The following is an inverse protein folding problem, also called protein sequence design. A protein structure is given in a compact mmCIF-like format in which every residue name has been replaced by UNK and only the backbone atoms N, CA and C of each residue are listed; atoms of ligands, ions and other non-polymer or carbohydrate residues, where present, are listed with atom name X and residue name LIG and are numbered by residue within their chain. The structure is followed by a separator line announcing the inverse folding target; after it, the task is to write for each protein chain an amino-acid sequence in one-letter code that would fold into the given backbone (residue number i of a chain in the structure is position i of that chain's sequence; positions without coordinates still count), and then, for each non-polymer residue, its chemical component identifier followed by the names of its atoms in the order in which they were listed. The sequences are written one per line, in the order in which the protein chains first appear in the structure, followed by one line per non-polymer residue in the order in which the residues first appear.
data_IF_279307559341
#
_entry.id   IF_279307559341
#
_cell.length_a   1.000
_cell.length_b   1.000
_cell.length_c   1.000
_cell.angle_alpha   90.00
_cell.angle_beta   90.00
_cell.angle_gamma   90.00
#
_symmetry.space_group_name_H-M   'P 1'
#
loop_
_entity.id
_entity.type
_entity.pdbx_description
1 polymer ?
#
# COMPACT_ATOMS: atom_id res chain seq x y z
N UNK A 1 -13.53 3.94 2.51
CA UNK A 1 -13.70 5.23 3.65
C UNK A 1 -13.88 5.33 5.11
N UNK A 2 -13.50 4.66 5.50
CA UNK A 2 -13.48 3.86 6.80
C UNK A 2 -14.33 4.82 7.77
N UNK A 3 -15.42 4.76 8.73
CA UNK A 3 -16.25 5.50 9.99
C UNK A 3 -14.80 6.11 10.84
N UNK A 4 -13.76 5.45 11.09
CA UNK A 4 -13.02 6.56 11.84
C UNK A 4 -12.74 7.78 11.02
N UNK A 5 -12.50 8.03 9.76
CA UNK A 5 -12.34 9.31 9.69
C UNK A 5 -13.34 10.23 9.67
N UNK A 6 -14.54 9.46 9.35
CA UNK A 6 -15.54 10.42 9.48
C UNK A 6 -15.90 11.53 11.16
N UNK A 7 -14.92 10.10 12.28
CA UNK A 7 -15.15 10.84 13.57
C UNK A 7 -14.14 11.52 13.88
N UNK A 8 -13.06 11.32 13.30
CA UNK A 8 -12.17 12.49 13.58
C UNK A 8 -12.21 13.66 13.02
N UNK A 9 -12.62 13.65 11.59
CA UNK A 9 -13.64 15.08 11.39
C UNK A 9 -14.49 15.84 11.77
N UNK A 10 -15.63 14.96 12.50
CA UNK A 10 -16.28 15.72 13.03
C UNK A 10 -15.63 16.35 14.63
N UNK A 11 -14.79 15.41 15.25
CA UNK A 11 -14.38 16.01 16.32
C UNK A 11 -13.44 17.35 16.28
N UNK A 12 -12.53 17.75 14.84
CA UNK A 12 -12.28 18.22 14.41
C UNK A 12 -12.73 19.84 14.31
N UNK A 13 -13.78 19.90 13.41
CA UNK A 13 -14.50 20.61 12.89
C UNK A 13 -15.66 21.10 14.48
N UNK A 14 -15.90 20.51 15.39
CA UNK A 14 -16.47 20.68 16.56
C UNK A 14 -15.39 22.02 17.48
N UNK A 15 -14.38 22.34 17.45
CA UNK A 15 -13.33 23.25 18.38
C UNK A 15 -12.87 24.32 17.10
N UNK A 16 -14.00 24.54 15.72
CA UNK A 16 -13.16 25.92 14.98
C UNK A 16 -14.37 26.69 14.84
N UNK A 17 -13.94 28.17 15.12
CA UNK A 17 -14.55 29.06 14.91
C UNK A 17 -14.99 29.50 13.08
N UNK A 18 -16.11 30.24 12.98
CA UNK A 18 -16.86 29.92 11.91
C UNK A 18 -15.67 30.64 10.35
N UNK A 19 -14.88 31.31 10.75
CA UNK A 19 -13.95 31.53 9.47
C UNK A 19 -12.92 30.56 9.13
N UNK A 20 -12.29 29.53 10.45
CA UNK A 20 -11.64 28.82 9.72
C UNK A 20 -12.25 27.70 9.60
N UNK A 21 -13.84 27.34 9.60
CA UNK A 21 -14.41 26.30 9.28
C UNK A 21 -14.26 26.13 8.12
N UNK A 22 -14.58 27.56 7.27
CA UNK A 22 -14.76 27.90 5.25
C UNK A 22 -13.44 27.46 5.13
N UNK A 23 -11.92 27.97 5.16
CA UNK A 23 -10.94 27.51 5.01
C UNK A 23 -10.31 25.86 5.03
N UNK A 24 -10.79 25.58 5.98
CA UNK A 24 -11.16 23.92 6.42
C UNK A 24 -11.68 23.24 5.37
N UNK A 25 -12.93 23.57 5.27
CA UNK A 25 -14.11 22.62 3.88
C UNK A 25 -13.47 22.95 2.84
N UNK A 26 -12.48 23.85 2.27
CA UNK A 26 -11.40 24.05 0.88
C UNK A 26 -10.58 23.10 1.05
N UNK A 27 -9.85 22.80 2.45
CA UNK A 27 -8.69 22.01 2.80
C UNK A 27 -8.57 20.59 2.69
N UNK A 28 -9.71 20.24 3.25
CA UNK A 28 -10.83 19.16 3.25
C UNK A 28 -10.97 18.02 1.62
N UNK A 29 -11.45 19.53 1.28
CA UNK A 29 -11.68 18.98 -0.31
C UNK A 29 -10.98 18.80 -1.03
N UNK A 30 -9.86 19.59 -1.04
CA UNK A 30 -8.52 19.55 -1.64
C UNK A 30 -7.70 18.08 -1.38
N UNK A 31 -7.42 17.66 -0.06
CA UNK A 31 -7.48 16.63 0.45
C UNK A 31 -7.93 15.32 -0.10
N UNK A 32 -9.07 15.51 0.26
CA UNK A 32 -10.33 14.44 -0.69
C UNK A 32 -10.42 13.93 -1.93
N UNK A 33 -9.89 14.76 -2.57
CA UNK A 33 -9.64 14.69 -4.01
C UNK A 33 -8.01 14.74 -4.48
N UNK A 34 -7.31 14.44 -3.37
CA UNK A 34 -5.72 13.66 -3.54
C UNK A 34 -5.54 12.65 -3.46
N UNK A 35 -6.30 12.06 -2.10
CA UNK A 35 -6.84 11.09 -1.29
C UNK A 35 -7.23 10.00 -2.65
N UNK A 36 -8.33 10.59 -3.29
CA UNK A 36 -9.23 9.68 -4.42
C UNK A 36 -7.85 9.57 -5.55
N UNK A 37 -7.58 10.67 -5.90
CA UNK A 37 -6.64 10.68 -7.12
C UNK A 37 -5.39 9.97 -7.04
N UNK A 38 -4.99 9.76 -5.92
CA UNK A 38 -3.39 8.84 -5.14
C UNK A 38 -3.79 7.15 -5.12
N UNK A 39 -5.21 7.24 -4.88
CA UNK A 39 -6.02 5.64 -3.79
C UNK A 39 -5.81 4.94 -5.92
N UNK A 40 -5.77 5.66 -6.70
CA UNK A 40 -6.00 4.92 -8.06
C UNK A 40 -5.22 4.09 -8.01
N UNK A 41 -3.63 4.89 -8.18
CA UNK A 41 -2.89 3.43 -8.82
C UNK A 41 -2.15 3.28 -7.49
N UNK A 42 -2.51 3.02 -6.32
CA UNK A 42 -1.93 2.64 -5.01
C UNK A 42 -2.99 0.98 -5.28
N UNK A 43 -4.35 1.72 -5.40
CA UNK A 43 -5.42 -0.07 -5.95
C UNK A 43 -4.93 -0.91 -6.74
N UNK A 44 -4.72 -0.16 -7.70
CA UNK A 44 -4.06 -1.11 -9.05
C UNK A 44 -3.22 -1.93 -8.83
N UNK A 45 -2.04 -0.74 -8.07
CA UNK A 45 -0.72 -1.89 -7.65
C UNK A 45 -1.46 -2.90 -6.70
N UNK A 46 -2.16 -2.68 -5.63
CA UNK A 46 -2.51 -4.15 -5.00
C UNK A 46 -3.14 -4.98 -5.29
N UNK A 47 -4.37 -4.55 -6.41
CA UNK A 47 -4.81 -5.60 -7.31
C UNK A 47 -4.02 -6.08 -7.68
N UNK A 48 -2.84 -5.84 -8.54
CA UNK A 48 -1.73 -6.33 -9.19
C UNK A 48 -1.20 -7.39 -8.68
N UNK A 49 -0.38 -6.74 -7.42
CA UNK A 49 0.38 -7.68 -6.18
C UNK A 49 -0.27 -8.44 -5.62
N UNK A 50 -2.31 -8.68 -5.54
CA UNK A 50 -3.24 -9.57 -4.82
C UNK A 50 -2.86 -10.95 -6.23
N UNK A 51 -3.15 -10.43 -7.63
CA UNK A 51 -3.38 -10.96 -8.21
C UNK A 51 -2.33 -11.86 -8.95
N UNK A 52 -0.65 -11.46 -8.47
CA UNK A 52 0.29 -12.37 -8.86
C UNK A 52 0.57 -13.36 -8.33
N UNK A 53 0.91 -14.59 -8.92
CA UNK A 53 1.73 -15.84 -8.35
C UNK A 53 2.74 -15.53 -7.28
N UNK A 54 3.56 -14.72 -8.17
CA UNK A 54 5.12 -14.32 -7.47
C UNK A 54 5.32 -12.90 -7.44
N UNK A 55 6.27 -12.50 -7.08
CA UNK A 55 6.48 -10.99 -6.52
C UNK A 55 7.66 -11.18 -6.26
N UNK A 56 8.51 -9.71 -7.19
CA UNK A 56 10.13 -9.40 -6.87
C UNK A 56 10.23 -8.68 -5.49
N UNK A 57 11.15 -9.12 -4.49
CA UNK A 57 11.14 -8.53 -3.13
C UNK A 57 12.78 -8.13 -3.33
N UNK A 58 12.64 -7.10 -2.60
CA UNK A 58 14.24 -6.87 -2.05
C UNK A 58 13.87 -6.13 -1.06
N UNK A 59 14.53 -6.25 0.03
CA UNK A 59 14.40 -6.60 1.64
C UNK A 59 15.23 -6.76 2.95
N UNK A 60 14.94 -7.71 3.57
CA UNK A 60 15.24 -8.18 4.88
C UNK A 60 15.11 -9.16 4.57
N UNK A 61 15.76 -10.51 4.29
CA UNK A 61 15.57 -12.21 4.21
C UNK A 61 14.96 -12.43 5.47
N UNK A 62 13.85 -12.79 5.03
CA UNK A 62 12.95 -13.46 6.71
C UNK A 62 13.82 -14.25 7.45
N UNK A 63 14.20 -15.11 7.00
CA UNK A 63 15.30 -16.14 7.82
C UNK A 63 16.57 -15.84 8.09
N UNK A 64 17.12 -15.16 7.44
CA UNK A 64 18.90 -15.43 7.60
C UNK A 64 18.93 -13.78 8.32
N UNK A 65 17.79 -12.52 8.04
CA UNK A 65 17.71 -11.52 8.43
C UNK A 65 18.89 -10.43 7.66
N UNK A 66 19.12 -11.04 6.25
CA UNK A 66 20.43 -10.00 5.93
C UNK A 66 19.51 -9.42 4.75
N UNK A 67 20.55 -8.24 4.41
CA UNK A 67 19.72 -7.55 2.77
C UNK A 67 19.40 -8.79 1.65
N UNK A 68 17.93 -9.05 1.27
CA UNK A 68 18.14 -10.14 -0.27
C UNK A 68 17.30 -9.25 -0.93
N UNK A 69 17.87 -9.43 -2.05
CA UNK A 69 16.65 -9.79 -3.34
C UNK A 69 16.03 -10.80 -4.26
N UNK A 70 15.18 -10.83 -4.09
CA UNK A 70 14.82 -12.28 -4.83
C UNK A 70 13.36 -12.38 -5.09
N UNK A 71 12.50 -13.79 -5.16
CA UNK A 71 11.53 -14.02 -5.55
C UNK A 71 10.61 -14.55 -4.33
N UNK A 72 9.23 -13.64 -4.37
CA UNK A 72 8.50 -14.76 -3.05
C UNK A 72 7.59 -14.93 -4.13
N UNK A 73 6.32 -16.10 -3.62
CA UNK A 73 5.01 -16.57 -4.48
C UNK A 73 4.56 -16.89 -2.99
N UNK A 74 3.08 -17.14 -3.72
CA UNK A 74 1.56 -17.59 -2.82
C UNK A 74 1.98 -19.18 -2.38
N UNK A 75 2.02 -19.87 -1.30
CA UNK A 75 1.65 -20.56 -1.10
C UNK A 75 -0.13 -21.63 -1.09
N UNK A 76 -0.14 -22.50 -1.20
CA UNK A 76 -1.23 -22.95 -0.98
C UNK A 76 -2.45 -22.47 -0.25
N UNK A 77 -2.26 -21.99 0.69
CA UNK A 77 -2.68 -21.01 1.66
C UNK A 77 -2.95 -19.98 1.83
N UNK A 78 -2.53 -19.22 0.20
CA UNK A 78 -2.17 -17.77 -0.05
C UNK A 78 -1.27 -16.61 1.20
N UNK A 79 -0.20 -17.78 1.32
CA UNK A 79 0.57 -16.70 2.69
C UNK A 79 2.04 -16.71 1.52
N UNK A 80 2.64 -15.45 1.97
CA UNK A 80 3.72 -15.37 1.26
C UNK A 80 4.91 -16.13 1.47
N UNK A 81 5.89 -16.91 0.56
CA UNK A 81 6.91 -17.68 0.93
C UNK A 81 7.54 -17.35 -0.09
N UNK A 82 9.39 -17.50 0.20
CA UNK A 82 10.77 -17.79 -0.71
C UNK A 82 10.37 -18.62 -1.51
N UNK A 83 10.45 -18.26 -2.47
CA UNK A 83 10.53 -18.65 -4.23
C UNK A 83 11.69 -19.87 -4.25
N UNK A 84 11.66 -21.12 -3.55
CA UNK A 84 13.02 -22.00 -3.30
C UNK A 84 12.91 -22.67 -4.68
N UNK A 85 12.14 -22.03 -5.62
CA UNK A 85 12.24 -23.04 -7.17
C UNK A 85 13.27 -23.00 -7.40
N UNK A 86 13.78 -23.52 -8.23
CA UNK A 86 15.33 -23.73 -8.87
C UNK A 86 15.07 -23.13 -10.13
N UNK A 87 13.95 -22.79 -10.94
CA UNK A 87 13.78 -23.04 -12.12
C UNK A 87 13.98 -21.04 -12.88
N UNK A 88 13.89 -20.23 -11.79
CA UNK A 88 14.24 -18.87 -12.53
C UNK A 88 15.58 -18.24 -12.37
N UNK A 89 16.40 -18.72 -12.07
CA UNK A 89 18.13 -18.39 -12.51
C UNK A 89 18.15 -18.39 -13.62
N UNK A 90 17.82 -18.27 -14.81
CA UNK A 90 18.17 -17.83 -15.76
C UNK A 90 18.64 -15.68 -15.65
N UNK A 91 19.71 -15.20 -14.75
CA UNK A 91 20.27 -14.47 -14.72
C UNK A 91 21.01 -14.77 -16.14
N UNK A 92 20.63 -13.54 -17.17
CA UNK A 92 21.73 -13.88 -18.70
C UNK A 92 22.82 -13.43 -17.95
N UNK A 93 23.62 -14.21 -17.89
CA UNK A 93 24.86 -14.28 -18.20
C UNK A 93 25.38 -13.30 -19.16
N UNK A 94 25.52 -12.41 -18.77
CA UNK A 94 26.43 -11.07 -20.12
C UNK A 94 27.55 -10.90 -19.93
#
# INVERSE_FOLDING_TARGET
MGIGCFVLFYAYISDLKEEKLLENFNFIRYACIAINILSIPINYNVLLTWNLEKLDFIGIHPETKRNWEGVIKRDRNGEWVIDESPQDHELSVV
#
